data_IF_434235432621
#
_entry.id   IF_434235432621
#
_cell.length_a   1.000
_cell.length_b   1.000
_cell.length_c   1.000
_cell.angle_alpha   90.00
_cell.angle_beta   90.00
_cell.angle_gamma   90.00
#
_symmetry.space_group_name_H-M   'P 1'
#
loop_
_entity.id
_entity.type
_entity.pdbx_description
1 polymer ?
#
# COMPACT_ATOMS: atom_id res chain seq x y z
N UNK A 1 -2.60 4.25 8.49
CA UNK A 1 -1.64 2.97 8.94
C UNK A 1 -0.40 3.37 8.19
N UNK A 2 0.74 2.53 8.62
CA UNK A 2 1.97 2.44 7.64
C UNK A 2 1.76 0.80 7.55
N UNK A 3 2.24 0.41 5.93
CA UNK A 3 2.76 -0.50 5.37
C UNK A 3 3.96 -0.63 4.87
N UNK A 4 4.56 -1.50 5.27
CA UNK A 4 5.98 -1.73 4.17
C UNK A 4 6.49 -2.77 3.38
N UNK A 5 6.72 -2.24 1.97
CA UNK A 5 6.62 -2.54 1.19
C UNK A 5 8.15 -3.34 0.40
N UNK A 6 9.17 -4.37 0.87
CA UNK A 6 10.28 -4.21 0.14
C UNK A 6 10.54 -4.51 -1.05
N UNK A 7 9.41 -4.88 -1.66
CA UNK A 7 9.25 -5.19 -3.51
C UNK A 7 9.30 -3.98 -4.22
N UNK A 8 8.48 -2.97 -3.54
CA UNK A 8 8.67 -1.73 -4.41
C UNK A 8 10.15 -1.09 -4.58
N UNK A 9 10.37 -0.95 -5.73
CA UNK A 9 11.60 -0.79 -6.19
C UNK A 9 12.05 0.63 -7.17
N UNK A 10 10.31 0.83 -8.04
CA UNK A 10 10.31 1.69 -9.29
C UNK A 10 8.94 2.44 -8.54
N UNK A 11 9.05 3.57 -9.26
CA UNK A 11 7.34 4.55 -9.53
C UNK A 11 6.93 3.51 -10.34
N UNK A 12 6.45 3.26 -10.91
CA UNK A 12 5.85 2.19 -11.48
C UNK A 12 4.61 1.23 -10.47
N UNK A 13 6.14 0.51 -9.57
CA UNK A 13 5.55 -0.02 -8.49
C UNK A 13 4.71 0.42 -7.88
N UNK A 14 4.89 1.80 -7.20
CA UNK A 14 4.00 2.80 -6.61
C UNK A 14 2.56 3.05 -6.93
N UNK A 15 2.74 3.24 -8.29
CA UNK A 15 1.31 3.55 -9.03
C UNK A 15 0.26 2.43 -8.75
N UNK A 16 0.80 1.17 -9.15
CA UNK A 16 0.03 -0.27 -8.94
C UNK A 16 -0.48 -0.62 -7.80
N UNK A 17 0.81 0.31 -6.55
CA UNK A 17 -0.03 -0.32 -5.17
C UNK A 17 -0.56 0.74 -4.81
N UNK A 18 -0.86 2.11 -5.46
CA UNK A 18 -1.37 2.98 -5.30
C UNK A 18 -2.90 3.14 -5.47
N UNK A 19 -2.85 2.42 -6.97
CA UNK A 19 -4.44 1.53 -7.55
C UNK A 19 -4.84 0.57 -6.37
N UNK A 20 -4.12 -0.65 -5.99
CA UNK A 20 -4.97 -1.57 -5.25
C UNK A 20 -5.53 -0.94 -3.98
N UNK A 21 -4.54 0.28 -3.49
CA UNK A 21 -5.59 0.68 -2.00
C UNK A 21 -6.69 1.12 -2.47
N UNK A 22 -6.98 2.30 -3.39
CA UNK A 22 -7.91 2.68 -4.19
C UNK A 22 -8.41 1.63 -4.87
N UNK A 23 -8.89 0.84 -5.14
CA UNK A 23 -10.23 -0.58 -4.85
C UNK A 23 -10.82 -0.84 -4.18
N UNK A 24 -10.00 -1.01 -2.95
CA UNK A 24 -10.23 -1.50 -1.30
C UNK A 24 -11.36 0.33 -1.26
N UNK A 25 -10.32 1.29 -1.10
CA UNK A 25 -11.10 2.72 -0.58
C UNK A 25 -10.75 3.61 -1.47
N UNK A 26 -11.81 4.28 -2.40
CA UNK A 26 -11.21 5.22 -3.75
C UNK A 26 -11.08 6.41 -2.74
N UNK A 27 -11.58 6.57 -1.06
CA UNK A 27 -11.13 8.31 -0.65
C UNK A 27 -9.69 7.98 0.01
N UNK A 28 -9.24 6.90 -0.05
CA UNK A 28 -7.84 6.89 0.76
C UNK A 28 -6.72 7.50 0.29
N UNK A 29 -6.36 8.28 1.60
CA UNK A 29 -4.84 9.15 0.94
C UNK A 29 -3.86 8.16 0.94
N UNK A 30 -2.73 8.17 -0.18
CA UNK A 30 -1.63 7.07 0.24
C UNK A 30 -0.40 7.88 -0.23
N UNK A 31 0.59 8.21 0.67
CA UNK A 31 1.46 8.62 0.83
C UNK A 31 2.73 7.61 0.52
N UNK A 32 3.64 7.63 -0.65
CA UNK A 32 4.42 6.35 -0.45
C UNK A 32 5.78 6.92 -0.94
N UNK A 33 6.92 6.27 -0.41
CA UNK A 33 8.31 6.80 0.65
C UNK A 33 8.88 5.84 -0.21
N UNK A 34 9.31 6.08 -1.16
CA UNK A 34 10.53 4.53 -1.71
C UNK A 34 11.32 4.61 -1.19
N UNK A 35 12.55 5.71 -0.88
CA UNK A 35 13.26 5.96 -0.01
C UNK A 35 13.32 4.66 1.03
N UNK A 36 12.17 4.73 1.83
CA UNK A 36 12.41 4.27 3.25
C UNK A 36 11.28 2.56 2.79
N UNK A 37 10.55 2.80 1.27
CA UNK A 37 9.89 1.19 1.13
C UNK A 37 8.51 1.83 1.89
N UNK A 38 8.18 2.87 2.09
CA UNK A 38 6.86 2.79 3.82
C UNK A 38 5.66 3.10 2.64
N UNK A 39 4.19 3.07 2.76
CA UNK A 39 3.29 2.95 2.45
C UNK A 39 2.43 3.54 3.37
N UNK A 40 2.07 4.87 3.24
CA UNK A 40 0.98 5.37 4.72
C UNK A 40 -0.31 5.56 3.87
N UNK A 41 -1.10 4.80 4.44
CA UNK A 41 -2.67 4.72 4.04
C UNK A 41 -3.41 5.33 5.45
N UNK A 42 -4.24 6.85 5.10
CA UNK A 42 -4.95 6.71 5.60
C UNK A 42 -6.64 6.43 4.95
N UNK A 43 -7.33 5.67 5.90
CA UNK A 43 -8.96 5.21 5.52
C UNK A 43 -9.27 4.65 6.17
N UNK A 44 -10.60 4.96 6.26
CA UNK A 44 -11.67 4.18 7.63
C UNK A 44 -11.52 2.36 7.80
N UNK A 45 -10.66 1.81 6.71
CA UNK A 45 -11.19 0.30 6.29
C UNK A 45 -10.03 -0.02 7.65
N UNK A 46 -9.83 -1.42 7.17
CA UNK A 46 -8.90 -2.35 8.18
C UNK A 46 -7.80 -2.71 7.21
N UNK A 47 -6.48 -2.66 7.95
CA UNK A 47 -5.15 -3.12 7.50
C UNK A 47 -5.36 -4.40 6.90
N UNK A 48 -6.19 -5.14 7.49
CA UNK A 48 -6.67 -6.36 6.48
C UNK A 48 -6.88 -6.43 4.94
N UNK A 49 -8.12 -5.60 4.87
CA UNK A 49 -8.37 -5.63 3.66
C UNK A 49 -6.99 -5.04 2.47
N UNK A 50 -6.11 -3.89 3.09
CA UNK A 50 -5.44 -3.46 2.17
C UNK A 50 -4.43 -4.48 2.03
N UNK A 51 -4.01 -5.39 3.01
CA UNK A 51 -2.89 -6.19 3.07
C UNK A 51 -3.28 -7.15 1.74
N UNK A 52 -4.66 -7.88 1.48
CA UNK A 52 -5.37 -8.80 1.04
C UNK A 52 -5.01 -7.69 -0.70
N UNK A 53 -5.20 -7.03 -0.88
CA UNK A 53 -5.52 -6.32 -2.35
C UNK A 53 -4.27 -6.32 -2.64
N UNK A 54 -3.14 -5.87 -1.80
CA UNK A 54 -1.79 -5.38 -1.97
C UNK A 54 -0.74 -6.83 -2.78
N UNK A 55 -1.21 -7.92 -1.92
CA UNK A 55 -0.91 -8.84 -2.24
C UNK A 55 -1.35 -9.70 -3.58
N UNK A 56 -2.90 -9.41 -3.57
CA UNK A 56 -3.41 -9.74 -4.95
C UNK A 56 -2.51 -8.96 -6.40
N UNK A 57 -2.42 -7.57 -5.58
CA UNK A 57 -1.26 -7.40 -6.70
C UNK A 57 -0.15 -7.92 -6.83
N UNK A 58 0.46 -8.38 -6.44
CA UNK A 58 1.65 -9.53 -6.20
C UNK A 58 2.79 -8.72 -5.54
N UNK A 59 2.60 -8.17 -4.44
CA UNK A 59 3.27 -7.68 -3.23
C UNK A 59 3.29 -8.35 -1.90
N UNK A 60 4.46 -7.85 -1.11
CA UNK A 60 4.33 -8.85 0.20
C UNK A 60 4.11 -7.51 1.19
N UNK A 61 2.90 -6.93 2.11
CA UNK A 61 2.87 -5.83 2.47
C UNK A 61 2.87 -6.53 3.97
N UNK A 62 3.73 -5.83 4.79
CA UNK A 62 3.45 -5.82 6.49
C UNK A 62 2.95 -4.53 7.46
N UNK A 63 2.55 -4.75 8.00
CA UNK A 63 1.88 -3.92 8.52
C UNK A 63 3.46 -2.97 9.85
N UNK A 64 3.44 -1.84 9.81
CA UNK A 64 4.18 -1.10 10.37
C UNK A 64 4.08 -0.51 11.94
N UNK A 65 3.95 -1.52 12.94
CA UNK A 65 3.76 -1.56 14.37
C UNK A 65 4.53 0.54 14.97
#
# INVERSE_FOLDING_TARGET
>A
MELEIKDMTCGHCAGVVTKAIREVDANARVDIDLGTKIVRVLSAQEPSDFISEIQQAGYSPTVRS
#
